data_IF_324147740982
#
_entry.id   IF_324147740982
#
_cell.length_a   1.000
_cell.length_b   1.000
_cell.length_c   1.000
_cell.angle_alpha   90.00
_cell.angle_beta   90.00
_cell.angle_gamma   90.00
#
_symmetry.space_group_name_H-M   'P 1'
#
loop_
_entity.id
_entity.type
_entity.pdbx_description
1 polymer ?
#
# COMPACT_ATOMS: atom_id res chain seq x y z
N UNK A 1 8.86 19.23 -8.34
CA UNK A 1 8.94 20.12 -9.28
C UNK A 1 7.38 20.09 -10.13
N UNK A 2 6.49 21.00 -10.96
CA UNK A 2 5.49 20.80 -11.60
C UNK A 2 5.52 21.46 -12.58
N UNK A 3 5.07 21.16 -14.18
CA UNK A 3 5.55 20.99 -15.36
C UNK A 3 3.73 21.55 -16.19
N UNK A 4 3.23 22.47 -16.33
CA UNK A 4 1.94 23.14 -16.88
C UNK A 4 2.36 22.90 -18.87
N UNK A 5 3.19 22.51 -18.91
CA UNK A 5 3.64 22.20 -20.72
C UNK A 5 3.65 20.41 -21.14
N UNK A 6 3.50 20.03 -20.17
CA UNK A 6 3.88 17.95 -20.28
C UNK A 6 5.10 18.13 -20.41
N UNK A 7 5.74 18.63 -19.49
CA UNK A 7 7.58 18.02 -19.42
C UNK A 7 7.79 18.95 -20.08
N UNK A 8 8.06 19.86 -21.36
CA UNK A 8 8.53 20.57 -21.99
C UNK A 8 9.73 21.44 -21.03
N UNK A 9 8.86 22.03 -20.11
CA UNK A 9 9.24 23.07 -18.93
C UNK A 9 9.14 22.59 -17.72
N UNK A 10 9.97 23.09 -16.42
CA UNK A 10 9.87 22.30 -15.42
C UNK A 10 9.81 23.74 -14.60
N UNK A 11 8.69 23.76 -12.94
CA UNK A 11 9.41 24.79 -11.86
C UNK A 11 10.74 24.59 -11.11
N UNK A 12 11.26 25.51 -11.14
CA UNK A 12 12.60 25.24 -10.20
C UNK A 12 12.32 24.46 -8.74
N UNK A 13 11.18 24.75 -8.01
CA UNK A 13 10.67 24.46 -7.39
C UNK A 13 10.70 22.68 -6.51
N UNK A 14 11.18 22.20 -6.19
CA UNK A 14 10.69 20.79 -5.14
C UNK A 14 10.00 21.11 -4.17
N UNK A 15 8.85 19.89 -4.43
CA UNK A 15 8.13 19.85 -2.66
C UNK A 15 8.63 18.52 -1.81
N UNK A 16 8.66 18.63 -0.66
CA UNK A 16 8.96 17.70 0.35
C UNK A 16 7.79 17.53 1.14
N UNK A 17 7.11 16.10 0.49
CA UNK A 17 5.66 15.72 1.56
C UNK A 17 5.86 15.44 2.98
N UNK A 18 6.71 14.22 2.78
CA UNK A 18 6.85 13.90 3.89
C UNK A 18 8.05 13.24 4.51
N UNK A 19 8.46 13.31 6.16
CA UNK A 19 9.80 12.78 6.34
C UNK A 19 9.14 11.09 6.37
N UNK A 20 10.06 10.41 6.06
CA UNK A 20 10.07 9.29 6.00
C UNK A 20 11.06 8.66 7.12
N UNK A 21 10.13 8.20 7.96
CA UNK A 21 10.64 7.30 9.16
C UNK A 21 10.96 5.61 8.53
N UNK A 22 12.20 4.84 9.40
CA UNK A 22 12.56 3.72 9.43
C UNK A 22 13.08 3.87 7.72
N UNK A 23 13.02 5.00 6.66
CA UNK A 23 13.97 5.10 5.65
C UNK A 23 13.48 4.42 4.49
N UNK A 24 14.72 3.80 3.73
CA UNK A 24 14.33 2.98 2.86
C UNK A 24 14.09 1.42 2.95
N UNK A 25 14.94 0.68 4.14
CA UNK A 25 14.51 -0.20 4.76
C UNK A 25 13.78 -0.22 5.97
N UNK A 26 13.23 -1.62 6.45
CA UNK A 26 12.14 -1.17 7.66
C UNK A 26 12.69 -2.80 7.99
N UNK A 27 12.55 -3.06 9.37
CA UNK A 27 13.04 -4.18 10.03
C UNK A 27 10.92 -4.94 10.69
N UNK A 28 11.25 -6.07 9.84
CA UNK A 28 10.18 -6.78 10.10
C UNK A 28 10.92 -8.18 10.19
N UNK A 29 10.50 -8.75 12.04
CA UNK A 29 11.13 -9.74 12.73
C UNK A 29 10.57 -10.71 11.46
N UNK A 30 12.00 -11.81 11.37
CA UNK A 30 11.32 -13.16 10.77
C UNK A 30 11.43 -13.16 9.30
N UNK A 31 11.71 -11.90 8.66
CA UNK A 31 11.59 -11.23 6.99
C UNK A 31 12.82 -10.93 7.05
N UNK A 32 13.28 -11.70 5.57
CA UNK A 32 14.61 -11.77 5.41
C UNK A 32 14.83 -9.83 4.93
N UNK A 33 13.92 -9.31 3.87
CA UNK A 33 13.81 -7.88 3.66
C UNK A 33 12.48 -6.96 3.75
N UNK A 34 12.09 -5.83 3.85
CA UNK A 34 11.46 -4.97 3.84
C UNK A 34 11.20 -3.61 3.59
N UNK A 35 10.54 -2.56 3.09
CA UNK A 35 11.12 -1.77 2.67
C UNK A 35 9.81 -0.84 2.45
N UNK A 36 9.97 0.97 2.30
CA UNK A 36 8.76 1.47 2.87
C UNK A 36 8.40 2.37 1.52
N UNK A 37 8.98 1.60 0.40
CA UNK A 37 8.51 1.96 -1.23
C UNK A 37 7.49 2.92 -1.63
N UNK A 38 7.28 4.02 -1.88
CA UNK A 38 5.91 5.08 -2.00
C UNK A 38 5.50 4.05 -3.42
N UNK A 39 4.27 4.07 -3.32
CA UNK A 39 3.32 3.70 -4.73
C UNK A 39 2.10 5.41 -4.56
N UNK A 40 2.39 6.11 -5.94
CA UNK A 40 1.96 6.77 -6.25
C UNK A 40 0.86 6.33 -7.43
N UNK A 41 -0.31 7.18 -7.23
CA UNK A 41 -1.59 7.43 -8.00
C UNK A 41 -2.69 8.38 -8.38
N UNK A 42 -3.03 8.34 -9.25
CA UNK A 42 -4.12 9.44 -9.50
C UNK A 42 -5.33 8.74 -10.50
N UNK A 43 -6.81 9.57 -9.83
CA UNK A 43 -7.63 9.07 -10.24
C UNK A 43 -8.17 10.09 -11.76
N UNK A 44 -8.42 8.92 -12.67
CA UNK A 44 -8.46 9.24 -14.40
C UNK A 44 -9.72 9.58 -14.65
N UNK A 45 -11.00 8.77 -13.50
CA UNK A 45 -12.48 8.88 -14.19
C UNK A 45 -12.67 10.17 -14.35
N UNK A 46 -12.90 10.72 -15.30
CA UNK A 46 -13.96 11.86 -15.42
C UNK A 46 -15.11 11.99 -14.64
N UNK A 47 -15.88 10.88 -14.35
CA UNK A 47 -16.96 10.57 -13.83
C UNK A 47 -17.11 10.55 -12.27
N UNK A 48 -15.63 10.01 -12.11
CA UNK A 48 -15.49 9.81 -10.23
C UNK A 48 -15.71 11.05 -9.84
N UNK A 49 -16.60 11.10 -8.70
CA UNK A 49 -15.98 11.96 -7.34
C UNK A 49 -15.13 12.85 -6.81
N UNK A 50 -13.85 11.68 -7.22
CA UNK A 50 -12.45 12.06 -7.19
C UNK A 50 -11.25 11.99 -8.25
N UNK A 51 -12.37 12.12 -9.12
CA UNK A 51 -11.15 13.03 -10.65
C UNK A 51 -10.08 14.16 -10.20
N UNK A 52 -8.92 13.50 -10.71
CA UNK A 52 -7.58 14.21 -10.38
C UNK A 52 -6.99 14.33 -9.19
N UNK A 53 -7.66 13.57 -8.31
CA UNK A 53 -6.74 13.87 -6.91
C UNK A 53 -5.93 12.44 -7.18
N UNK A 54 -4.14 12.72 -6.12
CA UNK A 54 -3.27 12.56 -6.50
C UNK A 54 -3.07 11.63 -5.02
N UNK A 55 -2.71 10.30 -4.99
CA UNK A 55 -3.24 9.33 -4.09
C UNK A 55 -1.30 8.80 -3.55
N UNK A 56 -0.93 8.94 -2.73
CA UNK A 56 0.53 8.45 -1.94
C UNK A 56 0.10 7.22 -0.70
N UNK A 57 0.55 6.30 -0.76
CA UNK A 57 0.67 5.16 -0.35
C UNK A 57 2.29 4.46 0.18
N UNK A 58 2.90 4.28 1.22
CA UNK A 58 4.07 3.71 1.80
C UNK A 58 3.98 3.02 3.10
N UNK A 59 4.88 2.21 3.58
CA UNK A 59 5.18 1.52 4.57
C UNK A 59 6.26 2.08 5.67
N UNK A 60 6.10 2.67 6.59
CA UNK A 60 6.68 3.28 7.24
C UNK A 60 7.60 2.21 8.90
N UNK A 61 8.47 2.21 9.61
CA UNK A 61 8.96 1.67 10.46
C UNK A 61 9.03 3.14 11.86
N UNK A 62 7.87 2.79 12.86
CA UNK A 62 7.83 3.69 14.54
C UNK A 62 9.11 3.40 15.03
N UNK A 63 9.93 4.28 14.90
CA UNK A 63 11.43 3.98 16.29
C UNK A 63 11.11 3.98 16.88
N UNK A 64 10.40 4.56 18.01
CA UNK A 64 10.45 4.10 19.09
C UNK A 64 9.84 3.09 19.57
N UNK A 65 8.96 2.04 18.63
CA UNK A 65 8.04 0.79 18.72
C UNK A 65 8.93 -0.42 18.06
N UNK A 66 9.07 0.28 17.14
CA UNK A 66 9.86 -1.07 15.93
C UNK A 66 8.46 -1.81 15.37
N UNK A 67 6.99 -0.91 15.32
CA UNK A 67 6.48 -1.40 14.48
C UNK A 67 6.25 -0.80 13.08
N UNK A 68 5.62 -1.89 12.23
CA UNK A 68 5.16 -0.61 11.04
C UNK A 68 4.14 -0.76 10.59
N UNK A 69 3.97 -0.03 9.92
CA UNK A 69 2.59 0.56 9.16
C UNK A 69 2.63 0.92 7.60
N UNK A 70 1.02 0.38 7.01
CA UNK A 70 0.70 1.24 5.69
C UNK A 70 0.14 2.13 6.24
N UNK A 71 1.22 3.29 5.43
CA UNK A 71 -0.21 4.97 5.38
C UNK A 71 -0.08 4.94 4.29
N UNK A 72 -1.15 6.15 4.14
CA UNK A 72 -1.78 7.06 2.78
C UNK A 72 -2.06 8.50 3.13
N UNK A 73 -1.93 9.13 2.26
CA UNK A 73 -1.90 10.28 1.72
C UNK A 73 -2.91 10.88 0.77
N UNK A 74 -3.38 11.99 0.48
CA UNK A 74 -4.29 12.27 -0.72
C UNK A 74 -3.74 13.81 -1.16
N UNK A 75 -3.92 14.33 -2.29
CA UNK A 75 -4.36 15.42 -2.74
C UNK A 75 -4.96 15.71 -3.33
N UNK A 76 -6.26 16.74 -3.41
CA UNK A 76 -7.24 17.07 -3.65
C UNK A 76 -7.58 18.62 -5.31
N UNK A 77 -5.93 18.94 -4.75
CA UNK A 77 -5.61 20.28 -5.58
C UNK A 77 -4.20 20.55 -6.67
N UNK A 78 -4.06 19.28 -6.70
CA UNK A 78 -2.88 19.22 -8.24
C UNK A 78 -1.44 18.98 -7.70
N UNK A 79 -1.65 18.30 -6.15
CA UNK A 79 -0.57 18.17 -5.84
C UNK A 79 0.26 19.46 -4.72
N UNK A 80 -0.39 20.62 -4.70
CA UNK A 80 -0.42 21.92 -4.14
C UNK A 80 -0.23 21.75 -2.91
N UNK A 81 -1.47 20.80 -2.29
CA UNK A 81 -1.19 20.21 -0.55
C UNK A 81 -1.77 18.92 -0.61
N UNK A 82 -1.31 18.21 0.60
CA UNK A 82 -1.22 16.73 1.12
C UNK A 82 -1.93 16.60 2.26
N UNK A 83 -2.92 15.88 2.47
CA UNK A 83 -3.81 15.36 3.63
C UNK A 83 -2.61 14.93 4.66
N UNK A 84 -2.58 15.19 6.39
CA UNK A 84 -1.79 14.22 7.10
C UNK A 84 -1.79 12.91 6.59
N UNK A 85 -0.77 12.15 6.93
CA UNK A 85 -0.64 10.35 7.08
C UNK A 85 -1.62 9.92 7.18
N UNK A 86 -2.62 8.98 7.19
CA UNK A 86 -3.50 8.03 7.84
C UNK A 86 -3.63 6.53 7.42
N UNK A 87 -3.17 5.75 8.55
CA UNK A 87 -3.55 4.06 8.41
C UNK A 87 -4.33 3.60 7.39
N UNK A 88 -4.30 3.09 6.54
CA UNK A 88 -4.91 1.99 5.72
C UNK A 88 -5.48 1.09 6.43
N UNK A 89 -4.70 0.31 7.61
CA UNK A 89 -5.71 -0.43 8.68
C UNK A 89 -5.67 -0.20 10.06
N UNK A 90 -6.70 -1.36 10.52
CA UNK A 90 -7.17 -0.85 12.16
C UNK A 90 -5.69 -0.89 12.93
N UNK A 91 -5.77 0.05 13.60
CA UNK A 91 -4.97 0.07 14.05
C UNK A 91 -4.69 -1.58 15.56
N UNK A 92 -3.42 -1.48 15.06
CA UNK A 92 -3.72 -3.24 16.03
C UNK A 92 -1.85 -3.32 16.62
N UNK A 93 -1.48 -3.21 18.08
CA UNK A 93 -0.50 -3.49 18.44
C UNK A 93 0.21 -5.18 18.23
N UNK A 94 -0.55 -5.92 18.26
CA UNK A 94 -0.23 -7.34 17.67
C UNK A 94 0.38 -7.39 16.31
N UNK A 95 0.20 -6.56 15.40
CA UNK A 95 0.82 -6.62 13.75
C UNK A 95 1.66 -5.71 13.11
N UNK A 96 2.61 -6.30 12.32
CA UNK A 96 3.72 -5.16 11.29
C UNK A 96 2.84 -5.56 10.64
N UNK A 97 2.38 -4.12 9.50
CA UNK A 97 1.99 -4.37 8.05
C UNK A 97 3.01 -3.16 7.35
N UNK A 98 3.28 -4.12 5.95
CA UNK A 98 4.11 -4.04 5.78
C UNK A 98 4.17 -4.45 3.98
N UNK A 99 5.06 -3.58 2.95
CA UNK A 99 5.06 -3.98 1.15
C UNK A 99 3.76 -3.96 0.76
N UNK A 100 3.36 -2.41 0.99
CA UNK A 100 2.44 -2.16 0.29
C UNK A 100 2.08 -2.13 -1.06
N UNK A 101 0.83 -2.21 -1.70
CA UNK A 101 1.00 -1.40 -3.18
C UNK A 101 -0.87 -1.37 -3.34
N UNK A 102 -1.27 0.05 -4.18
CA UNK A 102 -2.59 0.17 -4.44
C UNK A 102 -2.73 0.33 -5.76
N UNK A 103 -3.74 0.51 -5.85
CA UNK A 103 -4.64 0.82 -7.80
C UNK A 103 -6.05 1.80 -6.90
N UNK A 104 -6.29 2.58 -8.28
CA UNK A 104 -7.53 3.03 -8.45
C UNK A 104 -8.74 2.09 -9.20
N UNK A 105 -9.57 2.33 -9.10
CA UNK A 105 -10.54 1.30 -10.15
C UNK A 105 -10.69 2.66 -11.08
N UNK A 106 -10.64 2.30 -12.31
CA UNK A 106 -10.20 3.76 -13.02
C UNK A 106 -12.52 3.80 -13.78
N UNK A 107 -13.14 2.68 -13.19
CA UNK A 107 -14.50 2.97 -13.60
C UNK A 107 -15.59 3.86 -12.49
N UNK A 108 -15.06 3.79 -11.53
CA UNK A 108 -15.83 4.64 -10.51
C UNK A 108 -14.82 5.27 -9.12
N UNK A 109 -13.43 4.83 -9.63
CA UNK A 109 -12.77 5.49 -8.35
C UNK A 109 -12.56 5.06 -7.04
N UNK A 110 -13.01 3.57 -7.09
CA UNK A 110 -13.04 3.67 -5.52
C UNK A 110 -10.77 2.87 -5.41
N UNK A 111 -10.24 2.81 -4.39
CA UNK A 111 -9.29 2.87 -4.11
C UNK A 111 -9.10 0.95 -3.30
N UNK A 112 -7.97 0.61 -4.01
CA UNK A 112 -7.84 -0.51 -3.48
C UNK A 112 -6.12 -0.93 -3.23
N UNK A 113 -5.95 -1.76 -1.80
CA UNK A 113 -4.71 -1.76 -1.31
C UNK A 113 -3.94 -3.23 -0.94
N UNK A 114 -3.39 -4.06 -1.04
CA UNK A 114 -2.33 -4.87 -0.70
C UNK A 114 -1.52 -5.17 0.08
N UNK A 115 -1.33 -5.82 1.06
CA UNK A 115 -0.30 -5.54 2.07
C UNK A 115 0.10 -7.28 2.85
N UNK A 116 0.96 -7.41 3.44
CA UNK A 116 1.36 -8.02 4.47
C UNK A 116 1.04 -7.41 5.98
N UNK A 117 -0.21 -8.01 6.59
CA UNK A 117 0.40 -8.47 7.94
C UNK A 117 0.77 -9.82 8.79
N UNK A 118 2.07 -9.17 9.54
CA UNK A 118 2.80 -10.73 10.33
C UNK A 118 2.21 -10.14 11.83
N UNK A 119 2.16 -11.44 12.39
CA UNK A 119 2.10 -11.53 13.92
C UNK A 119 3.29 -10.92 14.40
N UNK A 120 2.97 -10.07 15.33
CA UNK A 120 4.11 -9.69 16.46
C UNK A 120 4.54 -11.02 17.60
N UNK A 121 3.56 -11.74 17.86
CA UNK A 121 3.79 -12.73 18.98
C UNK A 121 3.61 -14.05 18.06
N UNK A 122 3.84 -14.23 16.88
CA UNK A 122 3.85 -15.54 16.14
C UNK A 122 4.56 -15.22 14.89
N UNK A 123 5.16 -16.30 14.10
CA UNK A 123 5.93 -16.39 12.84
C UNK A 123 4.62 -15.95 11.59
N UNK A 124 3.43 -16.07 11.71
CA UNK A 124 2.17 -16.30 10.84
C UNK A 124 2.21 -14.57 10.51
N UNK A 125 2.31 -14.58 9.01
CA UNK A 125 1.97 -13.85 7.92
C UNK A 125 0.67 -13.93 7.02
N UNK A 126 -0.34 -12.65 7.03
CA UNK A 126 -1.20 -13.52 6.28
C UNK A 126 -1.45 -11.97 5.33
N UNK A 127 -2.01 -12.35 4.27
CA UNK A 127 -2.21 -10.98 3.14
C UNK A 127 -3.52 -10.42 3.30
N UNK A 128 -3.57 -9.13 3.37
CA UNK A 128 -4.71 -8.23 3.57
C UNK A 128 -4.79 -7.34 2.47
N UNK A 129 -6.18 -7.50 2.14
CA UNK A 129 -6.81 -6.18 1.21
C UNK A 129 -7.83 -5.57 2.16
N UNK A 130 -7.39 -4.22 1.45
CA UNK A 130 -7.97 -3.00 1.80
C UNK A 130 -8.56 -1.85 0.63
N UNK A 131 -9.87 -1.40 1.08
CA UNK A 131 -10.91 -0.55 -0.27
C UNK A 131 -11.34 0.60 0.51
N UNK A 132 -11.66 1.72 -0.05
CA UNK A 132 -12.39 2.78 0.11
C UNK A 132 -12.83 3.22 -0.52
N UNK A 133 -14.55 3.86 -0.35
CA UNK A 133 -15.39 3.83 -1.53
C UNK A 133 -15.59 5.27 -1.64
N UNK A 134 -14.66 5.95 -0.75
CA UNK A 134 -14.59 7.95 -0.35
C UNK A 134 -13.46 8.43 -0.57
N UNK A 135 -12.61 8.04 -1.36
CA UNK A 135 -11.19 8.77 -1.78
C UNK A 135 -10.84 9.27 -0.31
N UNK A 136 -10.34 7.64 0.13
CA UNK A 136 -9.21 7.30 1.25
C UNK A 136 -10.03 8.20 2.46
N UNK A 137 -11.41 8.64 2.89
CA UNK A 137 -11.54 8.94 3.81
C UNK A 137 -12.12 7.58 5.18
N UNK A 138 -12.08 6.43 4.52
CA UNK A 138 -12.79 5.34 5.58
C UNK A 138 -11.90 4.35 4.85
N UNK A 139 -11.63 2.99 5.34
CA UNK A 139 -11.04 1.78 4.60
C UNK A 139 -11.74 0.85 5.49
N UNK A 140 -11.92 -0.85 4.88
CA UNK A 140 -12.48 -1.80 5.06
C UNK A 140 -11.24 -2.70 4.58
N UNK A 141 -10.69 -3.41 5.46
CA UNK A 141 -9.93 -4.45 5.18
C UNK A 141 -10.26 -5.92 5.76
N UNK A 142 -9.70 -6.75 5.22
CA UNK A 142 -10.17 -8.56 4.90
C UNK A 142 -8.75 -9.17 4.88
N UNK A 143 -8.97 -10.28 5.33
CA UNK A 143 -7.81 -10.90 4.98
C UNK A 143 -8.14 -12.06 4.26
N UNK A 144 -7.34 -11.79 2.50
CA UNK A 144 -7.74 -12.54 1.44
C UNK A 144 -7.02 -14.15 1.56
N UNK A 145 -5.70 -13.92 2.25
CA UNK A 145 -4.62 -15.56 2.14
C UNK A 145 -5.55 -16.73 2.55
N UNK A 146 -5.80 -16.95 2.22
CA UNK A 146 -6.59 -18.95 3.17
C UNK A 146 -6.32 -19.55 3.60
N UNK A 147 -4.78 -19.06 4.04
CA UNK A 147 -4.21 -19.71 5.52
C UNK A 147 -2.62 -18.52 5.21
N UNK A 148 -2.10 -18.62 6.32
CA UNK A 148 -1.32 -18.14 6.79
C UNK A 148 0.04 -18.50 6.08
N UNK A 149 0.86 -18.30 6.49
CA UNK A 149 2.43 -18.65 5.81
C UNK A 149 3.76 -18.44 7.22
N UNK A 150 4.65 -18.62 6.61
CA UNK A 150 5.56 -18.43 7.99
C UNK A 150 6.49 -18.13 6.69
N UNK A 151 7.21 -17.26 6.70
CA UNK A 151 8.39 -16.47 5.92
C UNK A 151 9.55 -16.66 6.84
N UNK A 152 10.84 -16.76 5.70
CA UNK A 152 12.13 -16.93 6.31
C UNK A 152 13.09 -15.80 6.46
N UNK A 153 13.53 -15.16 7.81
CA UNK A 153 14.27 -14.15 7.57
C UNK A 153 15.77 -14.91 7.04
N UNK A 154 16.15 -15.87 6.42
CA UNK A 154 17.43 -16.35 5.83
C UNK A 154 17.22 -16.35 4.27
N UNK A 155 15.72 -15.80 3.32
CA UNK A 155 15.58 -16.61 2.26
C UNK A 155 15.07 -14.64 1.40
N UNK A 156 15.25 -14.48 0.82
CA UNK A 156 14.84 -13.19 0.22
C UNK A 156 13.27 -13.70 -0.96
N UNK A 157 12.43 -13.26 -0.26
CA UNK A 157 11.01 -13.01 -0.13
C UNK A 157 10.65 -12.31 -1.54
N UNK A 158 11.05 -11.52 -1.98
CA UNK A 158 10.54 -10.24 -2.84
C UNK A 158 10.37 -8.70 -2.16
N UNK A 159 10.30 -7.90 -3.23
CA UNK A 159 10.47 -6.37 -2.50
C UNK A 159 8.95 -5.60 -2.64
N UNK A 160 7.76 -6.18 -3.81
CA UNK A 160 6.86 -5.74 -3.79
C UNK A 160 5.49 -7.41 -3.80
N UNK A 161 4.58 -6.67 -3.75
CA UNK A 161 3.27 -7.01 -4.16
C UNK A 161 2.41 -6.22 -5.37
N UNK A 162 1.14 -6.60 -6.05
CA UNK A 162 0.81 -5.73 -6.38
C UNK A 162 -1.05 -5.65 -7.14
N UNK A 163 -1.57 -4.89 -7.23
CA UNK A 163 -3.17 -5.06 -7.08
C UNK A 163 -3.33 -4.22 -8.40
N UNK A 164 -4.62 -5.09 -8.84
CA UNK A 164 -5.21 -4.20 -9.95
C UNK A 164 -6.83 -4.38 -9.99
N UNK A 165 -7.63 -3.02 -10.37
CA UNK A 165 -9.24 -3.06 -10.62
C UNK A 165 -9.54 -2.47 -11.64
N UNK A 166 -10.55 -3.31 -12.19
CA UNK A 166 -11.29 -2.21 -13.26
C UNK A 166 -12.70 -3.15 -12.89
N UNK A 167 -13.76 -2.36 -13.36
CA UNK A 167 -15.31 -2.96 -13.00
C UNK A 167 -15.62 -3.85 -11.63
N UNK A 168 -15.43 -3.40 -11.04
CA UNK A 168 -14.84 -3.97 -9.52
C UNK A 168 -14.53 -5.11 -9.34
N UNK A 169 -13.80 -5.54 -10.28
CA UNK A 169 -13.21 -6.92 -10.51
C UNK A 169 -11.69 -6.44 -9.95
N UNK A 170 -11.38 -6.73 -8.83
CA UNK A 170 -9.74 -6.93 -8.13
C UNK A 170 -9.42 -8.06 -7.92
N UNK A 171 -8.15 -7.53 -8.92
CA UNK A 171 -7.00 -8.88 -8.74
C UNK A 171 -5.55 -8.60 -7.67
N UNK A 172 -5.42 -9.04 -6.77
CA UNK A 172 -4.27 -8.72 -5.93
C UNK A 172 -3.48 -9.50 -6.68
N UNK A 173 -2.21 -9.42 -6.58
CA UNK A 173 -0.99 -10.74 -6.61
C UNK A 173 0.03 -10.42 -5.54
N UNK A 174 0.43 -11.48 -4.89
CA UNK A 174 1.63 -11.47 -4.53
C UNK A 174 2.08 -12.63 -4.01
N UNK A 175 3.60 -13.46 -3.62
CA UNK A 175 4.67 -13.94 -3.19
C UNK A 175 4.52 -14.68 -1.47
N UNK A 176 4.03 -15.85 -1.47
CA UNK A 176 3.83 -16.45 -0.36
C UNK A 176 4.71 -18.07 -0.26
N UNK A 177 5.42 -18.13 0.81
CA UNK A 177 6.72 -18.76 1.30
C UNK A 177 5.45 -20.06 2.19
N UNK A 178 5.69 -21.20 1.06
CA UNK A 178 5.44 -22.77 1.85
C UNK A 178 6.12 -23.61 1.73
N UNK A 179 6.68 -24.33 2.42
CA UNK A 179 7.51 -25.20 3.07
C UNK A 179 8.85 -25.08 2.59
N UNK A 180 9.80 -23.59 2.62
CA UNK A 180 10.80 -23.27 1.80
C UNK A 180 10.57 -22.84 0.59
N UNK A 181 9.41 -22.75 -0.51
CA UNK A 181 9.29 -22.44 -1.53
C UNK A 181 8.40 -21.44 -1.90
N UNK A 182 9.27 -20.18 -2.61
CA UNK A 182 8.16 -19.37 -3.13
C UNK A 182 7.46 -19.83 -4.00
N UNK A 183 6.18 -18.81 -4.06
CA UNK A 183 5.03 -19.21 -5.24
C UNK A 183 3.93 -18.28 -4.93
N UNK A 184 3.48 -17.79 -6.71
CA UNK A 184 2.78 -16.49 -6.47
C UNK A 184 1.37 -16.74 -6.45
N UNK A 185 0.52 -16.31 -6.17
CA UNK A 185 -1.17 -16.11 -5.31
C UNK A 185 -1.73 -15.12 -5.88
N UNK A 186 -3.05 -14.92 -6.20
CA UNK A 186 -4.00 -14.28 -6.16
C UNK A 186 -5.26 -14.47 -5.48
N UNK A 187 -6.41 -13.57 -5.07
CA UNK A 187 -7.96 -13.89 -5.26
C UNK A 187 -8.28 -12.77 -6.03
N UNK A 188 -9.65 -13.63 -6.06
CA UNK A 188 -10.55 -13.59 -7.23
C UNK A 188 -11.37 -12.24 -6.66
N UNK A 189 -11.32 -11.50 -6.36
CA UNK A 189 -12.43 -10.33 -5.47
C UNK A 189 -13.35 -9.66 -6.29
N UNK A 190 -14.96 -9.93 -6.35
CA UNK A 190 -15.92 -8.98 -7.40
C UNK A 190 -16.02 -8.11 -5.64
N UNK A 191 -15.94 -6.53 -5.72
CA UNK A 191 -16.30 -5.72 -5.20
C UNK A 191 -17.92 -4.97 -5.68
N UNK A 192 -18.69 -5.41 -4.57
CA UNK A 192 -20.29 -4.72 -4.64
C UNK A 192 -19.74 -3.49 -3.62
#
# INVERSE_FOLDING_TARGET
RSSADRGQTWNATEQMLFEHEGGWTIDVPDFYRSNGLPVFISDHNADSPHYGNLYLNWAIEDEETGRTAVLFSKSEDDGESWSLPVQVHKDSSQYNHFLTWMTVDPSNGNLHFVYYRKSRNAKTTDVVWASSKNGGASFNEEVISEQSFEPSGTVFFGDYLNIAAVDNVVRPVWPRMDNGKITLWTALINFE
#
